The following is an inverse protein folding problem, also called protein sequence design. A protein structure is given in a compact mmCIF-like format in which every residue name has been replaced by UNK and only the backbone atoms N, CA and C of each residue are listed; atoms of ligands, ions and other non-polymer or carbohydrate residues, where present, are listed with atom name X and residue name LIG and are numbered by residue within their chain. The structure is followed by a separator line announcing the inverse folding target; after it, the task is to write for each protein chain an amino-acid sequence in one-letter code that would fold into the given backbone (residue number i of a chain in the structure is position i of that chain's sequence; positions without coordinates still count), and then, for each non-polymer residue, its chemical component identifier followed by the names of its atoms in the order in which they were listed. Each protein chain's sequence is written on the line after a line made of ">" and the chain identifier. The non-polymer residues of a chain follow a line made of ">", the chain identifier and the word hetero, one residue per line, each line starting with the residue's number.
data_IF_281425896021
#
_entry.id   IF_281425896021
#
_cell.length_a   1.000
_cell.length_b   1.000
_cell.length_c   1.000
_cell.angle_alpha   90.00
_cell.angle_beta   90.00
_cell.angle_gamma   90.00
#
_symmetry.space_group_name_H-M   'P 1'
#
loop_
_entity.id
_entity.type
_entity.pdbx_description
1 polymer ?
#
# COMPACT_ATOMS: atom_id res chain seq x y z
N UNK A 1 -3.68 -7.05 18.81
CA UNK A 1 -4.99 -6.26 18.03
C UNK A 1 -4.17 -5.75 17.03
N UNK A 2 -5.18 -4.75 16.02
CA UNK A 2 -4.45 -4.72 14.48
C UNK A 2 -4.96 -2.77 14.64
N UNK A 3 -3.91 -2.08 14.95
CA UNK A 3 -4.00 -0.50 14.34
C UNK A 3 -4.13 -0.38 13.13
N UNK A 4 -5.48 0.20 12.30
CA UNK A 4 -5.71 1.12 11.14
C UNK A 4 -5.30 2.48 10.90
N UNK A 5 -4.72 2.87 10.61
CA UNK A 5 -4.39 4.17 10.59
C UNK A 5 -5.41 5.47 10.59
N UNK A 6 -6.03 5.88 11.11
CA UNK A 6 -6.62 7.18 10.82
C UNK A 6 -6.28 8.39 10.32
N UNK A 7 -6.27 8.75 9.38
CA UNK A 7 -5.46 10.11 8.81
C UNK A 7 -6.60 11.38 8.67
N UNK A 8 -7.81 10.91 9.20
CA UNK A 8 -8.84 11.93 8.29
C UNK A 8 -9.40 11.84 6.79
N UNK A 9 -8.49 10.99 6.09
CA UNK A 9 -8.93 10.29 5.04
C UNK A 9 -8.94 9.16 5.04
N UNK A 10 -9.38 7.95 3.75
CA UNK A 10 -9.27 6.66 3.65
C UNK A 10 -10.38 5.86 3.31
N UNK A 11 -10.21 4.97 2.66
CA UNK A 11 -11.46 3.57 2.82
C UNK A 11 -11.46 2.64 4.24
N UNK A 12 -11.37 3.66 5.34
CA UNK A 12 -11.13 3.06 6.49
C UNK A 12 -12.10 2.11 6.88
N UNK A 13 -13.49 1.85 6.75
CA UNK A 13 -14.77 0.77 6.80
C UNK A 13 -14.56 -0.40 5.71
N UNK A 14 -13.89 -0.21 4.73
CA UNK A 14 -14.10 -1.76 3.93
C UNK A 14 -13.01 -2.25 4.58
N UNK A 15 -11.80 -1.59 4.87
CA UNK A 15 -10.14 -2.45 5.69
C UNK A 15 -10.39 -3.04 7.02
N UNK A 16 -11.41 -2.19 7.54
CA UNK A 16 -11.97 -2.51 9.28
C UNK A 16 -12.94 -3.86 9.04
N UNK A 17 -13.88 -3.70 7.88
CA UNK A 17 -14.70 -5.11 7.15
C UNK A 17 -14.35 -6.23 7.00
N UNK A 18 -13.22 -6.04 6.28
CA UNK A 18 -12.39 -7.37 5.96
C UNK A 18 -11.44 -7.73 7.20
N UNK A 19 -10.65 -6.72 7.66
CA UNK A 19 -9.71 -7.66 8.78
C UNK A 19 -10.78 -8.19 9.54
N UNK A 20 -12.21 -7.77 9.76
CA UNK A 20 -13.13 -8.09 11.03
C UNK A 20 -13.99 -9.19 10.11
N UNK A 21 -14.03 -9.80 8.88
CA UNK A 21 -14.46 -10.36 8.16
C UNK A 21 -13.49 -11.88 8.36
N UNK A 22 -12.30 -11.50 8.46
CA UNK A 22 -11.13 -12.29 8.62
C UNK A 22 -10.84 -12.87 10.24
N UNK A 23 -11.73 -12.61 10.87
CA UNK A 23 -11.84 -12.87 12.39
C UNK A 23 -10.60 -11.97 13.67
N UNK A 24 -9.69 -10.86 12.98
CA UNK A 24 -8.90 -10.64 13.96
C UNK A 24 -9.28 -9.28 13.95
N UNK A 25 -9.30 -9.02 15.46
CA UNK A 25 -9.54 -7.20 16.37
C UNK A 25 -8.44 -6.83 15.64
N UNK A 26 -9.39 -5.14 15.05
CA UNK A 26 -8.97 -3.99 14.54
C UNK A 26 -9.64 -3.33 15.06
N UNK A 27 -8.78 -1.69 15.16
CA UNK A 27 -9.07 -0.83 15.46
C UNK A 27 -9.17 0.27 14.39
N UNK A 28 -9.67 1.40 14.15
CA UNK A 28 -9.48 2.80 13.37
C UNK A 28 -9.27 3.45 14.30
N UNK A 29 -8.01 4.41 14.43
CA UNK A 29 -7.19 5.30 15.31
C UNK A 29 -6.47 6.27 14.79
N UNK A 30 -6.40 7.69 15.39
CA UNK A 30 -5.43 8.05 15.06
C UNK A 30 -4.34 8.70 16.44
N UNK A 31 -4.69 7.84 17.38
CA UNK A 31 -4.31 7.90 18.73
C UNK A 31 -2.94 6.91 18.98
N UNK A 32 -2.01 7.75 18.77
CA UNK A 32 -0.53 7.82 18.99
C UNK A 32 0.05 6.90 20.23
N UNK A 33 -1.01 6.23 21.09
CA UNK A 33 -0.68 5.36 22.10
C UNK A 33 -1.17 4.36 21.99
N UNK A 34 -2.58 4.25 21.50
CA UNK A 34 -2.95 2.78 20.33
C UNK A 34 -2.23 2.41 19.69
N UNK A 35 -1.55 3.11 18.80
CA UNK A 35 -0.76 2.60 17.65
C UNK A 35 0.40 2.49 18.10
N UNK A 36 1.01 3.05 18.53
CA UNK A 36 2.59 2.19 19.62
C UNK A 36 1.87 0.80 20.39
N UNK A 37 0.56 0.81 21.19
CA UNK A 37 0.21 -0.67 22.09
C UNK A 37 0.30 -1.74 21.09
N UNK A 38 -0.65 -1.16 19.36
CA UNK A 38 -0.84 -2.58 18.34
C UNK A 38 0.27 -3.21 18.58
N UNK A 39 -0.15 -4.85 17.73
CA UNK A 39 0.86 -5.49 16.97
C UNK A 39 0.99 -5.30 15.60
N UNK A 40 0.64 -4.98 15.23
CA UNK A 40 0.39 -4.91 13.68
C UNK A 40 -0.08 -3.43 13.27
N UNK A 41 0.35 -3.02 12.14
CA UNK A 41 -0.38 -1.53 11.83
C UNK A 41 -0.85 -1.47 10.24
N UNK A 42 -1.75 -1.81 10.02
CA UNK A 42 -2.38 -0.90 8.42
C UNK A 42 -2.82 0.39 8.28
N UNK A 43 -1.83 0.48 7.50
CA UNK A 43 -1.84 2.11 6.65
C UNK A 43 -2.64 2.28 5.12
N UNK A 44 -3.72 2.38 5.40
CA UNK A 44 -4.61 2.33 4.44
C UNK A 44 -4.58 4.16 3.69
N UNK A 45 -4.83 3.59 2.60
CA UNK A 45 -5.18 5.33 2.00
C UNK A 45 -5.75 5.68 0.51
N UNK A 46 -6.50 6.49 0.27
CA UNK A 46 -6.71 7.28 -0.92
C UNK A 46 -6.89 8.59 -0.98
N UNK A 47 -6.96 9.54 -2.13
CA UNK A 47 -6.60 10.73 -2.19
C UNK A 47 -5.10 11.15 -2.53
N UNK A 48 -4.92 12.46 -2.35
CA UNK A 48 -3.46 12.92 -2.79
C UNK A 48 -2.47 12.88 -2.01
N UNK A 49 -1.30 12.45 -2.12
CA UNK A 49 -0.15 12.49 -1.21
C UNK A 49 0.04 13.87 -0.53
N UNK A 50 0.01 15.16 -1.06
CA UNK A 50 0.11 16.54 -0.17
C UNK A 50 -1.04 16.19 0.81
N UNK A 51 -2.24 15.94 0.57
CA UNK A 51 -3.16 15.98 2.10
C UNK A 51 -3.14 15.75 2.80
N UNK A 52 -2.42 13.70 2.25
CA UNK A 52 -1.93 13.09 3.26
C UNK A 52 -0.89 13.17 4.19
N UNK A 53 0.07 13.63 3.72
CA UNK A 53 1.18 14.30 4.39
C UNK A 53 1.09 15.37 5.44
N UNK A 54 0.32 16.40 5.03
CA UNK A 54 -0.65 17.25 5.76
C UNK A 54 -1.04 16.61 7.57
N UNK A 55 -1.96 15.81 6.84
CA UNK A 55 -2.76 14.97 7.92
C UNK A 55 -2.17 14.39 8.46
N UNK A 56 -0.76 13.94 8.24
CA UNK A 56 0.26 13.12 9.26
C UNK A 56 1.01 13.83 10.16
N UNK A 57 1.32 14.72 9.66
CA UNK A 57 2.22 16.05 10.35
C UNK A 57 1.13 16.42 11.50
N UNK A 58 0.29 16.80 11.21
CA UNK A 58 -0.84 17.88 12.11
C UNK A 58 -1.26 16.88 12.89
N UNK A 59 -1.38 15.45 12.91
CA UNK A 59 -1.49 14.53 13.75
C UNK A 59 -0.36 13.90 14.83
N UNK A 60 0.64 14.06 13.61
CA UNK A 60 1.90 13.33 14.80
C UNK A 60 2.11 11.57 14.08
N UNK A 61 1.07 10.98 13.11
CA UNK A 61 1.48 10.07 12.56
C UNK A 61 2.34 9.76 11.76
N UNK A 62 3.25 10.75 11.33
CA UNK A 62 4.45 10.14 10.34
C UNK A 62 5.57 9.69 11.54
N UNK A 63 5.92 10.36 12.72
CA UNK A 63 6.54 10.13 13.79
C UNK A 63 5.96 8.70 14.17
N UNK A 64 4.92 8.75 14.63
CA UNK A 64 4.62 7.25 15.07
C UNK A 64 4.36 6.14 14.25
N UNK A 65 4.60 6.10 12.32
CA UNK A 65 4.98 4.87 11.97
C UNK A 65 6.08 5.01 11.56
N UNK A 66 6.91 5.81 11.26
CA UNK A 66 8.69 5.83 11.57
C UNK A 66 9.12 4.84 12.65
N UNK A 67 8.67 5.35 13.67
CA UNK A 67 8.89 4.37 15.14
C UNK A 67 8.69 3.30 15.04
N UNK A 68 7.17 2.41 14.58
CA UNK A 68 6.69 1.75 14.41
C UNK A 68 7.46 0.43 13.41
N UNK A 69 8.41 1.34 12.54
CA UNK A 69 8.92 0.44 11.35
C UNK A 69 10.13 0.22 12.38
N UNK A 70 10.93 0.97 13.02
CA UNK A 70 12.45 1.17 13.82
C UNK A 70 11.85 -0.03 14.77
N UNK A 71 10.54 -0.29 15.37
CA UNK A 71 10.41 -1.28 16.32
C UNK A 71 10.32 -2.50 15.85
N UNK A 72 10.31 -2.82 14.38
CA UNK A 72 9.99 -4.30 13.61
C UNK A 72 8.77 -4.49 13.37
N UNK A 73 7.65 -3.49 13.92
CA UNK A 73 6.20 -3.72 13.83
C UNK A 73 5.88 -3.79 12.31
N UNK A 74 5.06 -5.18 12.50
CA UNK A 74 4.48 -5.11 10.70
C UNK A 74 3.48 -4.15 10.48
N UNK A 75 3.83 -3.64 9.17
CA UNK A 75 2.96 -2.32 8.37
C UNK A 75 2.75 -3.30 6.99
N UNK A 76 1.41 -3.23 7.08
CA UNK A 76 0.53 -3.07 5.25
C UNK A 76 0.19 -1.81 4.96
N UNK A 77 1.31 -1.17 4.41
CA UNK A 77 0.93 -0.03 3.26
C UNK A 77 -0.56 -0.36 1.84
N UNK A 78 -1.28 0.63 1.74
CA UNK A 78 -2.62 0.07 0.94
C UNK A 78 -2.41 1.28 -0.02
N UNK A 79 -2.48 0.91 -1.48
CA UNK A 79 -2.79 2.19 -2.42
C UNK A 79 -2.05 2.99 -2.02
N UNK A 80 -2.69 4.76 -1.25
CA UNK A 80 -1.38 5.80 -1.05
C UNK A 80 -0.71 5.42 -0.16
N UNK A 81 -0.98 4.47 0.37
CA UNK A 81 -0.30 4.08 2.01
C UNK A 81 1.20 3.23 1.45
N UNK A 82 1.36 3.15 0.17
CA UNK A 82 2.60 2.74 -0.92
C UNK A 82 3.11 3.76 -1.16
N UNK A 83 2.54 5.04 -1.64
CA UNK A 83 2.91 6.10 -1.97
C UNK A 83 3.66 6.59 -1.13
N UNK A 84 3.04 6.80 -0.03
CA UNK A 84 3.63 8.22 1.38
C UNK A 84 4.88 7.19 2.25
N UNK A 85 5.22 6.07 2.26
CA UNK A 85 6.61 5.44 2.53
C UNK A 85 7.65 5.65 1.58
N UNK A 86 7.26 6.10 0.19
CA UNK A 86 8.75 6.60 -0.15
C UNK A 86 9.49 7.99 0.01
N UNK A 87 10.18 8.32 -0.71
CA UNK A 87 10.79 9.58 -0.62
C UNK A 87 10.11 11.16 -0.63
N UNK A 88 9.54 10.88 -2.00
CA UNK A 88 9.16 12.02 -2.66
C UNK A 88 8.13 11.43 -3.53
N UNK A 89 6.66 12.00 -3.95
CA UNK A 89 5.82 12.16 -4.92
C UNK A 89 5.63 13.13 -5.79
N UNK A 90 5.70 13.06 -6.67
CA UNK A 90 5.58 13.69 -8.22
C UNK A 90 4.02 14.59 -8.51
N UNK A 91 3.56 14.20 -7.40
CA UNK A 91 1.65 14.09 -6.43
C UNK A 91 1.84 15.33 -6.19
N UNK A 92 1.50 16.83 -6.32
CA UNK A 92 1.83 17.81 -5.59
C UNK A 92 2.85 18.05 -5.10
N UNK A 93 4.26 17.42 -5.91
CA UNK A 93 5.64 17.72 -5.96
C UNK A 93 5.44 17.22 -3.80
N UNK A 94 5.55 16.35 -3.63
CA UNK A 94 5.11 16.24 -2.18
C UNK A 94 6.45 15.67 -1.45
N UNK A 95 6.95 15.64 -0.46
CA UNK A 95 8.37 14.89 0.73
C UNK A 95 7.46 13.99 1.27
N UNK A 96 7.70 13.02 0.98
CA UNK A 96 6.76 11.82 1.83
C UNK A 96 7.76 10.98 2.66
N UNK A 97 7.16 9.89 3.64
CA UNK A 97 7.98 9.70 5.18
C UNK A 97 9.24 9.23 4.74
N UNK A 98 9.92 8.88 3.74
CA UNK A 98 11.16 8.67 3.02
C UNK A 98 11.41 7.53 4.12
N UNK A 99 10.97 6.65 3.86
CA UNK A 99 10.99 4.96 4.59
C UNK A 99 12.01 4.24 3.78
N UNK A 100 11.12 4.00 2.70
CA UNK A 100 12.21 3.59 1.11
C UNK A 100 12.68 4.90 0.09
N UNK A 101 13.17 4.49 0.05
CA UNK A 101 14.40 5.40 -0.92
C UNK A 101 14.06 5.10 -2.47
N UNK A 102 13.46 6.37 -2.76
CA UNK A 102 12.71 6.42 -4.64
C UNK A 102 11.43 7.28 -4.48
N UNK A 103 11.04 7.29 -5.33
CA UNK A 103 9.68 8.07 -6.08
C UNK A 103 8.59 7.99 -6.04
N UNK A 104 7.05 8.27 -6.36
CA UNK A 104 6.09 7.99 -6.64
C UNK A 104 5.80 9.19 -8.00
N UNK A 105 5.42 8.28 -9.13
CA UNK A 105 5.43 9.11 -9.76
C UNK A 105 4.56 9.21 -11.06
N UNK A 106 4.01 9.81 -12.20
CA UNK A 106 2.19 10.01 -13.19
C UNK A 106 3.18 8.76 -14.02
N UNK A 107 1.93 8.33 -14.29
CA UNK A 107 1.97 7.73 -15.49
C UNK A 107 1.85 8.52 -16.67
N UNK A 108 2.28 8.38 -17.80
CA UNK A 108 2.84 8.76 -18.75
C UNK A 108 1.61 9.18 -19.72
N UNK A 109 1.40 10.68 -19.99
CA UNK A 109 -0.69 10.41 -20.81
C UNK A 109 -0.59 10.03 -21.86
N UNK A 110 0.39 9.36 -22.50
CA UNK A 110 0.32 8.76 -23.93
C UNK A 110 0.60 7.51 -23.86
N UNK A 111 0.10 6.61 -22.74
CA UNK A 111 0.47 5.26 -22.82
C UNK A 111 -0.65 4.63 -23.97
N UNK A 112 0.03 3.35 -24.48
CA UNK A 112 -1.15 2.54 -24.84
C UNK A 112 -0.71 1.28 -24.75
N UNK A 113 -2.35 0.47 -24.74
CA UNK A 113 -2.29 -1.01 -24.96
C UNK A 113 -1.78 -1.18 -26.22
N UNK A 114 -1.85 -2.68 -25.95
CA UNK A 114 -1.65 -3.97 -26.60
C UNK A 114 -2.07 -3.57 -28.02
N UNK A 115 -3.20 -3.33 -28.36
CA UNK A 115 -4.34 -2.90 -29.60
C UNK A 115 -4.25 -1.52 -29.77
N UNK A 116 -2.90 -0.74 -29.25
CA UNK A 116 -2.24 0.59 -29.66
C UNK A 116 -3.46 1.53 -29.41
N UNK A 117 -4.74 1.29 -28.40
CA UNK A 117 -5.45 2.58 -27.80
C UNK A 117 -4.84 2.84 -26.76
N UNK A 118 -4.95 4.18 -26.25
CA UNK A 118 -4.93 4.75 -25.20
C UNK A 118 -5.19 4.90 -24.01
N UNK A 119 -4.35 4.40 -23.25
CA UNK A 119 -4.97 3.98 -21.54
C UNK A 119 -5.38 5.17 -21.15
N UNK A 120 -6.39 5.24 -20.24
CA UNK A 120 -6.91 5.88 -19.35
C UNK A 120 -6.27 5.86 -17.95
N UNK A 121 -6.06 7.69 -17.58
CA UNK A 121 -5.59 8.11 -16.28
C UNK A 121 -6.61 8.34 -15.57
N UNK A 122 -7.17 8.08 -13.76
CA UNK A 122 -6.29 6.40 -13.45
C UNK A 122 -6.21 5.30 -14.12
N UNK A 123 -5.32 4.52 -13.76
CA UNK A 123 -5.20 3.29 -14.13
C UNK A 123 -6.38 2.42 -13.14
N UNK A 124 -7.35 2.38 -13.37
CA UNK A 124 -8.70 1.61 -12.80
C UNK A 124 -8.84 0.27 -13.45
N UNK A 125 -9.62 -0.76 -12.40
CA UNK A 125 -9.84 -1.80 -12.80
C UNK A 125 -9.12 -2.98 -12.23
N UNK A 126 -10.02 -4.28 -12.89
CA UNK A 126 -8.81 -5.37 -12.18
C UNK A 126 -7.69 -5.37 -13.61
N UNK A 127 -6.44 -6.15 -12.39
CA UNK A 127 -5.24 -6.16 -12.99
C UNK A 127 -4.59 -6.93 -12.61
N UNK A 128 -3.56 -7.78 -13.35
CA UNK A 128 -2.58 -8.86 -12.82
C UNK A 128 -0.99 -8.82 -12.19
N UNK A 129 -1.12 -9.39 -11.56
CA UNK A 129 0.61 -9.33 -10.99
C UNK A 129 1.65 -9.96 -11.50
N UNK A 130 2.70 -9.79 -11.96
CA UNK A 130 3.81 -10.41 -12.83
C UNK A 130 5.19 -10.34 -11.86
N UNK A 131 6.36 -11.35 -12.02
CA UNK A 131 7.38 -11.34 -11.49
C UNK A 131 7.42 -11.27 -9.54
N UNK A 132 6.40 -12.15 -8.91
CA UNK A 132 5.83 -12.13 -7.83
C UNK A 132 7.19 -12.48 -7.30
N UNK A 133 7.91 -12.49 -5.96
CA UNK A 133 8.63 -12.59 -5.23
C UNK A 133 8.39 -13.23 -4.35
N UNK A 134 9.10 -14.29 -3.36
CA UNK A 134 8.50 -15.48 -2.14
C UNK A 134 8.34 -14.35 -1.17
N UNK A 135 7.15 -14.03 -0.73
CA UNK A 135 7.15 -13.30 0.63
C UNK A 135 6.09 -14.16 1.02
N UNK A 136 6.04 -13.85 2.77
CA UNK A 136 4.73 -14.69 3.73
C UNK A 136 3.78 -14.66 3.12
N UNK A 137 3.69 -13.09 3.43
CA UNK A 137 2.04 -12.39 2.72
C UNK A 137 1.43 -12.67 1.30
N UNK A 138 2.68 -12.77 0.62
CA UNK A 138 1.91 -13.27 -0.73
C UNK A 138 2.01 -14.73 -0.83
N UNK A 139 2.07 -15.52 -0.40
CA UNK A 139 1.32 -16.90 -0.43
C UNK A 139 0.32 -17.79 -0.72
N UNK A 140 0.56 -18.51 -1.71
CA UNK A 140 -0.71 -18.90 -1.97
C UNK A 140 -1.76 -18.14 -3.35
N UNK A 141 -0.81 -16.76 -3.71
CA UNK A 141 -1.30 -16.01 -4.77
C UNK A 141 -0.55 -16.40 -6.08
N UNK A 142 -1.68 -16.66 -7.10
CA UNK A 142 -1.26 -17.25 -8.28
C UNK A 142 -1.26 -15.81 -9.75
N UNK A 143 -0.23 -16.66 -10.93
CA UNK A 143 -0.36 -15.43 -12.13
C UNK A 143 -1.47 -14.56 -12.57
N UNK A 144 -3.07 -15.81 -12.36
CA UNK A 144 -4.14 -15.62 -12.45
C UNK A 144 -4.90 -15.09 -11.68
N UNK A 145 -4.33 -14.25 -10.37
CA UNK A 145 -5.61 -13.45 -9.35
C UNK A 145 -4.92 -12.02 -10.48
N UNK A 146 -6.40 -11.56 -10.28
CA UNK A 146 -6.39 -10.43 -10.23
C UNK A 146 -6.91 -9.31 -9.32
N UNK A 147 -6.17 -7.99 -8.85
CA UNK A 147 -6.42 -7.00 -7.89
C UNK A 147 -7.11 -5.82 -8.61
N UNK A 148 -7.89 -5.18 -7.78
CA UNK A 148 -8.39 -3.78 -8.10
C UNK A 148 -7.41 -2.66 -7.91
N UNK A 149 -7.38 -1.87 -9.07
CA UNK A 149 -6.47 -0.72 -8.80
C UNK A 149 -7.32 0.56 -9.33
N UNK A 150 -7.19 1.65 -8.52
CA UNK A 150 -7.53 3.37 -8.87
C UNK A 150 -6.31 3.72 -8.58
N UNK A 151 -5.17 4.33 -9.53
CA UNK A 151 -4.93 5.20 -9.00
C UNK A 151 -3.70 6.00 -10.47
N UNK A 152 -3.49 7.08 -10.21
CA UNK A 152 -2.85 8.01 -11.24
C UNK A 152 -1.58 7.84 -11.06
N UNK A 153 -0.37 7.47 -10.10
CA UNK A 153 0.49 7.32 -9.99
C UNK A 153 1.20 6.34 -8.99
N UNK A 154 2.14 5.64 -9.04
CA UNK A 154 3.11 4.18 -8.77
C UNK A 154 4.48 4.59 -8.04
N UNK A 155 4.11 3.78 -7.44
CA UNK A 155 5.91 3.85 -6.43
C UNK A 155 6.79 3.00 -7.50
N UNK A 156 7.76 3.67 -7.34
CA UNK A 156 9.06 3.87 -7.79
C UNK A 156 10.30 3.45 -7.06
N UNK A 157 10.59 2.32 -6.45
CA UNK A 157 11.96 2.45 -5.54
C UNK A 157 13.50 2.25 -6.52
N UNK A 158 14.53 3.00 -5.89
CA UNK A 158 15.24 3.19 -6.52
C UNK A 158 16.25 1.21 -6.31
N UNK A 159 16.14 1.12 -5.43
CA UNK A 159 16.43 -0.15 -5.52
C UNK A 159 15.82 -1.41 -5.88
N UNK A 160 16.33 -2.02 -6.71
CA UNK A 160 14.92 -3.22 -7.32
C UNK A 160 14.38 -4.60 -6.46
N UNK A 161 15.35 -4.51 -5.24
CA UNK A 161 15.15 -5.61 -4.17
C UNK A 161 14.26 -5.50 -3.27
N UNK A 162 13.39 -4.02 -3.20
CA UNK A 162 11.98 -3.48 -2.97
C UNK A 162 11.05 -3.83 -3.35
N UNK A 163 11.39 -4.15 -4.31
CA UNK A 163 9.85 -4.44 -5.83
C UNK A 163 9.90 -5.54 -5.41
N UNK A 164 8.48 -6.43 -4.82
CA UNK A 164 7.92 -7.77 -4.66
C UNK A 164 6.98 -8.49 -5.64
N UNK A 165 6.86 -7.83 -6.14
CA UNK A 165 5.75 -7.62 -7.70
C UNK A 165 5.70 -6.58 -9.09
N UNK A 166 5.15 -6.66 -9.73
CA UNK A 166 5.04 -5.51 -10.39
C UNK A 166 3.77 -6.23 -11.48
N UNK A 167 2.96 -5.03 -12.09
CA UNK A 167 1.76 -5.06 -12.67
C UNK A 167 2.03 -4.37 -14.08
N UNK A 168 1.58 -4.61 -15.51
CA UNK A 168 1.57 -4.10 -16.90
C UNK A 168 0.83 -3.14 -16.80
N UNK A 169 0.50 -1.73 -17.05
CA UNK A 169 -0.37 -1.28 -17.63
C UNK A 169 0.39 -0.27 -18.98
N UNK A 170 1.06 -0.36 -19.66
CA UNK A 170 1.21 -0.04 -20.62
C UNK A 170 3.04 0.11 -20.75
N UNK A 171 3.02 -0.15 -19.18
CA UNK A 171 4.43 0.27 -18.68
C UNK A 171 4.32 -0.67 -17.38
N UNK A 172 5.66 -1.22 -17.33
CA UNK A 172 5.96 -2.12 -15.71
C UNK A 172 5.85 -1.05 -14.62
N UNK A 173 5.37 -1.13 -13.81
CA UNK A 173 5.39 -0.82 -12.48
C UNK A 173 5.51 -1.55 -11.31
N UNK A 174 5.81 -0.84 -10.29
CA UNK A 174 6.01 -1.91 -8.70
C UNK A 174 4.77 -1.53 -8.36
N UNK A 175 3.86 -3.31 -8.09
CA UNK A 175 2.47 -2.96 -7.56
C UNK A 175 2.44 -3.83 -6.33
N UNK A 176 3.98 -4.25 -5.49
CA UNK A 176 4.12 -4.73 -4.36
C UNK A 176 5.08 -4.00 -4.11
N UNK A 177 5.32 -4.25 -2.97
CA UNK A 177 6.92 -3.15 -2.44
C UNK A 177 7.25 -4.17 -0.90
N UNK A 178 8.28 -4.58 -0.48
CA UNK A 178 8.42 -4.78 0.68
C UNK A 178 10.36 -4.15 0.90
N UNK A 179 9.91 -3.92 2.25
CA UNK A 179 11.51 -3.71 3.10
C UNK A 179 11.50 -4.06 4.57
N UNK A 180 12.09 -4.69 5.09
CA UNK A 180 12.18 -5.20 6.45
C UNK A 180 10.89 -5.45 6.71
N UNK A 181 10.16 -4.87 8.16
CA UNK A 181 9.01 -5.26 8.48
C UNK A 181 8.24 -4.43 7.93
N UNK A 182 7.73 -4.26 6.34
CA UNK A 182 6.89 -3.68 5.31
C UNK A 182 6.37 -4.20 4.70
N UNK A 183 5.28 -4.43 4.04
CA UNK A 183 4.86 -4.79 3.12
C UNK A 183 3.76 -4.00 2.59
N UNK A 184 3.96 -3.47 0.87
CA UNK A 184 2.81 -2.46 0.88
C UNK A 184 2.04 -2.57 -0.96
N UNK A 185 0.81 -2.62 -0.99
CA UNK A 185 0.32 -2.87 -2.22
C UNK A 185 -0.04 -1.72 -2.69
N UNK A 186 -0.01 -1.55 -4.03
CA UNK A 186 -0.67 -0.47 -5.05
C UNK A 186 -1.67 -0.52 -5.49
N UNK A 187 -2.27 -2.23 -5.04
CA UNK A 187 -4.13 -2.06 -5.34
C UNK A 187 -4.53 -2.07 -4.03
N UNK A 188 -5.77 -2.78 -3.93
CA UNK A 188 -6.60 -2.53 -2.91
C UNK A 188 -6.71 -4.16 -2.31
N UNK A 189 -6.62 -4.78 -1.52
CA UNK A 189 -6.37 -6.02 -1.42
C UNK A 189 -7.96 -5.74 -0.74
N UNK A 190 -8.42 -5.20 -0.06
CA UNK A 190 -10.14 -4.98 0.61
C UNK A 190 -10.64 -4.64 -0.45
N UNK A 191 -10.88 -4.76 -1.52
CA UNK A 191 -11.79 -4.83 -2.47
C UNK A 191 -11.28 -5.42 -3.72
N UNK A 192 -10.47 -6.48 -3.59
CA UNK A 192 -9.74 -7.81 -4.61
C UNK A 192 -10.58 -8.79 -4.13
N UNK A 193 -11.51 -9.18 -4.15
CA UNK A 193 -12.00 -10.63 -3.47
C UNK A 193 -11.57 -11.32 -2.60
N UNK A 194 -11.34 -12.66 -3.37
CA UNK A 194 -10.78 -13.71 -2.91
C UNK A 194 -9.02 -13.33 -2.75
N UNK A 195 -8.68 -13.25 -3.93
CA UNK A 195 -7.16 -13.29 -3.45
C UNK A 195 -6.50 -12.11 -3.05
N UNK A 196 -7.24 -10.90 -2.76
CA UNK A 196 -7.33 -9.49 -1.61
C UNK A 196 -7.30 -9.76 0.02
N UNK A 197 -8.89 -10.98 -0.16
CA UNK A 197 -8.97 -11.48 1.41
C UNK A 197 -7.51 -12.28 1.97
N UNK A 198 -6.98 -12.80 1.04
CA UNK A 198 -6.08 -14.49 1.42
C UNK A 198 -5.28 -13.48 1.69
N UNK A 199 -4.61 -12.53 0.77
CA UNK A 199 -3.40 -11.08 1.09
C UNK A 199 -3.19 -10.85 2.56
N UNK A 200 -4.46 -10.66 3.10
CA UNK A 200 -4.68 -9.80 3.95
C UNK A 200 -5.10 -11.06 5.24
N UNK A 201 -5.19 -11.96 4.98
CA UNK A 201 -5.18 -13.15 6.21
C UNK A 201 -4.04 -13.00 6.30
N UNK A 202 -3.04 -13.49 5.20
CA UNK A 202 -1.34 -13.86 5.47
C UNK A 202 -1.00 -12.51 5.92
N UNK A 203 -1.39 -11.29 6.04
CA UNK A 203 -0.67 -10.22 6.86
C UNK A 203 -1.08 -10.02 7.91
N UNK A 204 -2.06 -10.49 8.38
CA UNK A 204 -2.65 -10.41 9.78
C UNK A 204 -1.95 -11.34 10.53
N UNK A 205 -1.59 -12.81 10.08
CA UNK A 205 -0.89 -13.57 10.68
C UNK A 205 0.99 -13.82 10.89
N UNK A 206 1.44 -12.72 9.89
CA UNK A 206 2.85 -12.64 9.31
C UNK A 206 3.77 -11.88 10.54
N UNK A 207 4.53 -12.32 10.88
CA UNK A 207 5.45 -12.07 12.01
C UNK A 207 6.93 -12.21 10.97
N UNK A 208 7.56 -10.57 10.88
CA UNK A 208 8.42 -10.31 10.25
C UNK A 208 9.76 -11.05 10.90
N UNK A 209 11.06 -11.85 10.26
CA UNK A 209 11.85 -12.39 10.90
C UNK A 209 12.77 -11.49 11.55
#
# INVERSE_FOLDING_TARGET
>A
MIAIIDYDAGNLASVERAVSYLGFKCIVTNNIKTIAGSERIIFPGVGAAGAAMDSLKRLGLDSAIKQAVIDGKPILGICLGTQIIMEYSEENETACLKIIDGFVKAFPPDMKSEDGSRLKIPHMGWNGLKNIKKHPVLSGLNEDDEFYFVHGYYPYPTDSEHILGTTDYGIFFASVIGFNNIIATQFHPEKSGRPGLSLLKNFCMWNPC
#
